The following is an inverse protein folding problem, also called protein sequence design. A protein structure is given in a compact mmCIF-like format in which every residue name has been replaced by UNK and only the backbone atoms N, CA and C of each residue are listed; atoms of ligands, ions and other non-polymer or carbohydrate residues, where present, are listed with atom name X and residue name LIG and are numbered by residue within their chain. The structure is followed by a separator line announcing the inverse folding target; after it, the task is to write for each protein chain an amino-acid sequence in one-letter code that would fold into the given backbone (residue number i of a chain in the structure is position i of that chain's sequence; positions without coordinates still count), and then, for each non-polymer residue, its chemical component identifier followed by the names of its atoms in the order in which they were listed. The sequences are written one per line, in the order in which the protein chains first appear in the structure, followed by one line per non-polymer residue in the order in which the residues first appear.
data_IF_536703982898
#
_entry.id   IF_536703982898
#
_cell.length_a   1.000
_cell.length_b   1.000
_cell.length_c   1.000
_cell.angle_alpha   90.00
_cell.angle_beta   90.00
_cell.angle_gamma   90.00
#
_symmetry.space_group_name_H-M   'P 1'
#
loop_
_entity.id
_entity.type
_entity.pdbx_description
1 polymer ?
#
# COMPACT_ATOMS: atom_id res chain seq x y z
N UNK A 1 2.53 14.13 20.87
CA UNK A 1 3.21 13.42 19.66
C UNK A 1 2.39 12.34 19.43
N UNK A 2 2.25 11.93 18.17
CA UNK A 2 1.84 10.53 18.07
C UNK A 2 2.25 9.60 18.82
N UNK A 3 3.56 9.38 18.95
CA UNK A 3 4.24 7.39 19.81
C UNK A 3 3.30 7.89 21.18
N UNK A 4 3.63 8.87 21.93
CA UNK A 4 2.90 9.22 23.40
C UNK A 4 1.18 9.08 23.34
N UNK A 5 0.75 8.91 22.46
CA UNK A 5 -1.13 9.66 22.23
C UNK A 5 -1.60 8.39 22.64
N UNK A 6 -2.83 8.59 23.25
CA UNK A 6 -4.05 7.72 23.69
C UNK A 6 -4.10 6.25 22.83
N UNK A 7 -3.92 6.51 21.62
CA UNK A 7 -4.59 6.02 20.46
C UNK A 7 -3.23 4.46 20.84
N UNK A 8 -4.24 3.22 20.49
CA UNK A 8 -3.91 1.97 20.66
C UNK A 8 -2.62 1.50 19.43
N UNK A 9 -3.66 1.89 18.65
CA UNK A 9 -2.54 1.24 16.83
C UNK A 9 -2.85 -0.19 16.90
N UNK A 10 -1.88 -0.95 15.94
CA UNK A 10 -2.13 -2.11 15.60
C UNK A 10 -1.11 -2.94 16.48
N UNK A 11 -1.82 -3.69 16.56
CA UNK A 11 -0.88 -5.02 17.61
C UNK A 11 -0.26 -6.07 16.57
N UNK A 12 1.19 -6.33 16.56
CA UNK A 12 1.34 -6.85 15.77
C UNK A 12 2.03 -8.33 16.62
N UNK A 13 2.17 -9.31 16.27
CA UNK A 13 2.75 -10.33 17.00
C UNK A 13 4.00 -10.68 17.02
N UNK A 14 4.56 -10.51 18.21
CA UNK A 14 6.13 -10.71 18.89
C UNK A 14 6.67 -9.59 18.86
N UNK A 15 5.60 -8.45 18.09
CA UNK A 15 6.26 -6.51 18.78
C UNK A 15 5.80 -6.49 19.75
N UNK A 16 6.92 -5.41 20.90
CA UNK A 16 7.13 -5.55 21.91
C UNK A 16 5.95 -4.09 22.05
N UNK A 17 6.38 -3.05 20.93
CA UNK A 17 5.29 -1.49 20.87
C UNK A 17 4.54 -2.11 19.68
N UNK A 18 2.86 -1.53 20.05
CA UNK A 18 1.86 -1.21 18.84
C UNK A 18 2.31 -0.69 17.82
N UNK A 19 2.49 -0.56 16.88
CA UNK A 19 2.39 0.11 15.98
C UNK A 19 1.47 1.26 15.14
N UNK A 20 1.53 2.51 15.57
CA UNK A 20 1.07 3.59 15.27
C UNK A 20 0.87 4.32 14.56
N UNK A 21 2.35 4.62 13.64
CA UNK A 21 2.23 5.18 12.16
C UNK A 21 3.41 4.38 12.05
N UNK A 22 3.76 4.50 10.53
CA UNK A 22 4.81 4.51 9.80
C UNK A 22 4.69 5.45 8.80
N UNK A 23 6.01 6.02 8.76
CA UNK A 23 6.54 7.10 7.86
C UNK A 23 7.20 6.97 6.71
N UNK A 24 7.06 6.96 5.54
CA UNK A 24 8.43 7.00 4.48
C UNK A 24 8.43 8.31 3.71
N UNK A 25 9.28 8.75 3.53
CA UNK A 25 9.70 10.60 2.70
C UNK A 25 7.85 11.53 3.43
N UNK A 26 7.24 11.66 2.76
CA UNK A 26 6.12 12.46 2.89
C UNK A 26 4.58 11.55 3.21
N UNK A 27 4.98 10.13 2.41
CA UNK A 27 3.90 9.47 2.29
C UNK A 27 3.90 8.70 4.44
N UNK A 28 2.52 8.71 4.89
CA UNK A 28 2.23 8.32 6.36
C UNK A 28 1.00 7.44 6.20
N UNK A 29 1.79 6.44 6.94
CA UNK A 29 0.07 5.37 7.34
C UNK A 29 -0.05 5.66 8.58
N UNK A 30 -1.13 5.87 9.18
CA UNK A 30 -1.98 5.63 10.22
C UNK A 30 -2.53 4.63 10.54
N UNK A 31 -2.43 3.62 12.16
CA UNK A 31 -2.80 3.05 12.24
C UNK A 31 -3.90 2.95 13.68
N UNK A 32 -4.99 2.65 13.45
CA UNK A 32 -5.87 3.02 14.84
C UNK A 32 -6.53 1.16 15.17
N UNK A 33 -6.42 1.05 16.42
CA UNK A 33 -7.30 -0.16 16.78
C UNK A 33 -9.05 0.49 16.83
N UNK A 34 -9.76 -0.63 16.76
CA UNK A 34 -11.21 -0.60 17.15
C UNK A 34 -11.62 -0.14 18.14
N UNK A 35 -10.60 0.59 19.45
CA UNK A 35 -11.19 1.46 20.38
C UNK A 35 -10.25 2.49 20.24
N UNK A 36 -9.60 3.14 18.76
CA UNK A 36 -9.18 4.42 18.53
C UNK A 36 -10.69 5.14 18.07
N UNK A 37 -10.37 6.53 18.33
CA UNK A 37 -11.08 7.85 17.59
C UNK A 37 -10.30 7.96 16.37
N UNK A 38 -11.45 8.38 15.54
CA UNK A 38 -10.72 9.17 14.44
C UNK A 38 -10.49 10.36 14.97
N UNK A 39 -11.26 10.87 15.59
CA UNK A 39 -11.30 12.68 15.98
C UNK A 39 -9.77 12.90 17.06
N UNK A 40 -9.50 11.77 17.69
CA UNK A 40 -8.20 11.93 18.45
C UNK A 40 -6.71 12.13 17.21
N UNK A 41 -7.05 11.43 16.13
CA UNK A 41 -5.94 11.36 15.46
C UNK A 41 -5.75 12.25 14.73
N UNK A 42 -7.15 13.17 14.17
CA UNK A 42 -7.29 14.37 13.33
C UNK A 42 -6.69 15.19 14.39
N UNK A 43 -6.69 15.42 15.81
CA UNK A 43 -6.60 16.12 16.60
C UNK A 43 -4.97 16.04 17.10
N UNK A 44 -4.38 14.93 17.17
CA UNK A 44 -3.18 14.95 17.21
C UNK A 44 -2.41 15.15 15.66
N UNK A 45 -2.55 15.44 14.53
CA UNK A 45 -2.39 15.61 13.78
C UNK A 45 -2.15 17.24 13.45
N UNK A 46 -3.39 17.97 13.04
CA UNK A 46 -3.69 19.30 13.00
C UNK A 46 -2.45 20.43 14.42
N UNK A 47 -2.33 19.32 15.22
CA UNK A 47 -1.26 19.93 16.20
C UNK A 47 -0.01 19.70 15.74
N UNK A 48 0.09 18.82 15.22
CA UNK A 48 1.87 18.42 14.64
C UNK A 48 2.01 19.45 13.32
N UNK A 49 1.00 19.52 12.29
CA UNK A 49 0.51 20.30 11.30
C UNK A 49 0.98 21.76 11.72
N UNK A 50 0.71 22.27 12.78
CA UNK A 50 0.69 23.57 13.65
C UNK A 50 2.16 24.03 13.81
N UNK A 51 2.43 23.01 14.56
CA UNK A 51 3.90 23.26 15.14
C UNK A 51 4.97 23.00 13.84
N UNK A 52 4.87 21.94 13.01
CA UNK A 52 5.40 21.82 12.17
C UNK A 52 5.60 22.89 10.68
N UNK A 53 4.32 23.35 10.57
CA UNK A 53 4.17 24.38 9.41
C UNK A 53 3.86 23.69 8.13
N UNK A 54 3.42 21.98 8.68
CA UNK A 54 3.00 21.43 7.51
C UNK A 54 1.19 20.72 6.88
N UNK A 55 0.82 20.39 6.16
CA UNK A 55 -0.72 20.39 5.59
C UNK A 55 -0.56 18.57 5.21
N UNK A 56 -1.55 17.68 5.83
CA UNK A 56 -1.73 16.42 5.27
C UNK A 56 -3.02 16.71 3.96
N UNK A 57 -2.84 15.92 2.98
CA UNK A 57 -3.70 16.35 2.29
C UNK A 57 -4.56 15.04 2.02
N UNK A 58 -5.94 16.04 2.58
CA UNK A 58 -7.18 15.32 3.11
C UNK A 58 -7.65 14.66 1.94
N UNK A 59 -7.74 15.05 0.64
CA UNK A 59 -8.10 14.64 -0.18
C UNK A 59 -7.25 13.05 -0.78
N UNK A 60 -5.74 13.07 -1.00
CA UNK A 60 -5.60 12.05 -0.75
C UNK A 60 -5.19 10.95 0.40
N UNK A 61 -6.09 11.62 1.37
CA UNK A 61 -6.38 10.75 2.69
C UNK A 61 -7.41 9.50 2.28
N UNK A 62 -6.97 8.27 2.34
CA UNK A 62 -7.76 6.62 2.08
C UNK A 62 -8.06 5.97 3.32
N UNK A 63 -9.19 5.49 3.91
CA UNK A 63 -9.16 4.31 4.90
C UNK A 63 -9.56 3.52 4.61
N UNK A 64 -8.34 2.68 4.82
CA UNK A 64 -8.97 1.17 4.55
C UNK A 64 -9.02 0.05 5.81
N UNK A 65 -10.12 -0.43 5.69
CA UNK A 65 -10.89 -0.93 6.72
C UNK A 65 -10.00 -2.80 6.74
N UNK A 66 -9.86 -2.70 7.79
CA UNK A 66 -9.24 -3.89 8.38
C UNK A 66 -9.10 -4.97 9.17
N UNK A 67 -9.61 -6.30 9.59
CA UNK A 67 -10.33 -7.35 10.28
C UNK A 67 -11.18 -8.15 9.97
N UNK A 68 -11.98 -8.72 10.80
CA UNK A 68 -13.22 -9.54 10.16
C UNK A 68 -14.40 -8.64 9.61
N UNK A 69 -14.87 -9.85 8.70
CA UNK A 69 -15.87 -9.00 7.74
C UNK A 69 -16.89 -8.02 7.83
N UNK A 70 -17.54 -8.37 8.92
CA UNK A 70 -18.25 -7.81 10.12
C UNK A 70 -18.37 -6.42 10.35
N UNK A 71 -16.61 -6.20 11.13
CA UNK A 71 -16.08 -5.30 11.57
C UNK A 71 -16.32 -4.30 9.82
N UNK A 72 -15.39 -4.65 9.51
CA UNK A 72 -15.02 -3.67 7.52
C UNK A 72 -16.59 -3.10 7.47
N UNK A 73 -17.29 -4.19 7.59
CA UNK A 73 -18.96 -3.78 6.64
C UNK A 73 -19.33 -2.71 7.73
N UNK A 74 -19.51 -3.03 8.95
CA UNK A 74 -19.68 -1.90 9.76
C UNK A 74 -18.81 -0.56 9.48
N UNK A 75 -17.77 -0.46 9.86
CA UNK A 75 -16.65 0.80 9.09
C UNK A 75 -17.81 1.18 8.45
N UNK A 76 -17.50 0.85 7.08
CA UNK A 76 -18.13 1.33 5.57
C UNK A 76 -19.90 1.73 6.01
N UNK A 77 -20.59 0.68 6.28
CA UNK A 77 -22.21 1.14 6.86
C UNK A 77 -22.59 3.10 7.45
N UNK A 78 -21.46 2.75 8.36
CA UNK A 78 -21.86 3.71 9.69
C UNK A 78 -20.76 4.84 10.04
N UNK A 79 -19.48 4.64 8.80
CA UNK A 79 -18.81 5.64 9.32
C UNK A 79 -17.87 5.84 10.38
N UNK A 80 -17.84 4.99 11.28
CA UNK A 80 -17.08 4.64 12.77
C UNK A 80 -16.43 3.68 12.77
N UNK A 81 -15.40 4.03 13.94
CA UNK A 81 -14.39 2.65 14.26
C UNK A 81 -15.10 2.26 15.19
N UNK A 82 -15.92 2.98 16.19
CA UNK A 82 -16.56 2.26 17.04
C UNK A 82 -17.87 2.91 17.34
N UNK A 83 -18.78 2.31 18.58
CA UNK A 83 -20.14 2.80 18.78
C UNK A 83 -20.06 4.41 19.35
N UNK A 84 -18.95 4.97 19.80
CA UNK A 84 -18.40 5.89 20.55
C UNK A 84 -17.93 7.15 19.69
N UNK A 85 -17.55 6.28 18.93
CA UNK A 85 -16.88 7.34 18.32
C UNK A 85 -17.39 8.24 16.96
N UNK A 86 -17.01 9.71 16.60
CA UNK A 86 -17.21 10.44 15.89
C UNK A 86 -17.62 9.69 14.42
N UNK A 87 -18.27 10.39 13.89
CA UNK A 87 -18.85 10.00 12.12
C UNK A 87 -17.11 10.46 11.63
N UNK A 88 -16.63 9.61 10.31
CA UNK A 88 -15.50 10.02 9.85
C UNK A 88 -16.09 10.90 8.98
N UNK A 89 -15.36 12.13 8.47
CA UNK A 89 -16.13 12.93 7.73
C UNK A 89 -16.24 12.53 5.87
N UNK A 90 -17.31 12.65 5.45
CA UNK A 90 -17.30 12.60 3.44
C UNK A 90 -16.60 12.43 3.16
N UNK A 91 -15.57 13.69 3.62
CA UNK A 91 -14.68 14.08 2.29
C UNK A 91 -13.20 13.15 2.44
N UNK A 92 -13.53 12.27 2.89
CA UNK A 92 -12.73 11.07 3.93
C UNK A 92 -13.08 9.52 2.79
N UNK A 93 -12.10 9.57 2.11
CA UNK A 93 -12.97 8.11 1.29
C UNK A 93 -12.64 6.70 2.23
N UNK A 94 -13.41 5.71 2.09
CA UNK A 94 -13.10 4.80 2.60
C UNK A 94 -13.77 3.59 1.51
N UNK A 95 -12.35 2.76 1.39
CA UNK A 95 -12.32 1.71 0.48
C UNK A 95 -13.28 0.54 0.62
N UNK A 96 -13.79 0.60 -0.26
CA UNK A 96 -14.95 -0.57 -0.36
C UNK A 96 -13.88 -2.49 -0.72
N UNK A 97 -14.60 -3.12 -0.12
CA UNK A 97 -13.97 -4.70 -0.37
C UNK A 97 -13.13 -5.21 -1.75
N UNK A 98 -12.40 -5.20 -1.71
CA UNK A 98 -11.95 -5.85 -3.01
C UNK A 98 -11.17 -4.07 -3.75
N UNK A 99 -11.22 -3.69 -3.34
CA UNK A 99 -10.85 -2.14 -3.88
C UNK A 99 -9.20 -1.90 -3.56
N UNK A 100 -8.33 -1.77 -4.92
CA UNK A 100 -7.08 -1.61 -4.98
C UNK A 100 -6.72 -0.26 -4.20
N UNK A 101 -6.08 -0.25 -3.28
CA UNK A 101 -5.01 0.64 -2.47
C UNK A 101 -3.67 0.78 -2.75
N UNK A 102 -2.61 1.60 -3.00
CA UNK A 102 -1.59 1.42 -3.30
C UNK A 102 -0.35 2.26 -1.83
N UNK A 103 0.13 1.59 -1.40
CA UNK A 103 1.07 2.27 -0.39
C UNK A 103 2.51 1.81 -0.32
N UNK A 104 3.14 1.99 -0.44
CA UNK A 104 4.95 2.51 -0.75
C UNK A 104 4.72 1.27 -2.20
N UNK A 105 4.09 1.59 -2.90
CA UNK A 105 4.46 0.54 -4.79
C UNK A 105 3.67 -0.41 -4.45
N UNK A 106 3.02 -1.18 -2.98
CA UNK A 106 2.50 -2.59 -3.17
C UNK A 106 1.00 -2.34 -3.23
N UNK A 107 -0.14 -3.11 -3.41
CA UNK A 107 -1.31 -3.44 -3.39
C UNK A 107 -1.95 -4.01 -2.56
N UNK A 108 -2.74 -2.81 -1.81
CA UNK A 108 -3.51 -3.55 -0.38
C UNK A 108 -5.26 -3.76 -1.42
N UNK A 109 -5.75 -4.31 -0.92
CA UNK A 109 -7.11 -4.70 -1.11
C UNK A 109 -7.69 -5.97 -2.19
N UNK A 110 -6.45 -5.94 -2.88
CA UNK A 110 -6.70 -6.65 -4.14
C UNK A 110 -7.22 -8.17 -4.01
N UNK A 111 -8.45 -8.97 -4.06
CA UNK A 111 -8.85 -10.12 -4.61
C UNK A 111 -7.69 -10.48 -5.56
N UNK A 112 -7.10 -10.45 -6.23
CA UNK A 112 -6.59 -11.19 -7.15
C UNK A 112 -4.79 -10.30 -7.54
N UNK A 113 -3.94 -11.73 -7.06
CA UNK A 113 -2.35 -11.48 -6.70
C UNK A 113 -2.00 -11.18 -7.92
N UNK A 114 -2.58 -11.39 -9.24
CA UNK A 114 -2.08 -11.26 -10.18
C UNK A 114 -2.15 -9.63 -11.10
N UNK A 115 -3.18 -8.69 -10.88
CA UNK A 115 -3.28 -7.84 -11.23
C UNK A 115 -2.26 -6.40 -10.90
N UNK A 116 -1.46 -6.74 -9.84
CA UNK A 116 -0.09 -5.63 -9.34
C UNK A 116 1.01 -5.69 -10.54
N UNK A 117 0.91 -6.66 -11.06
CA UNK A 117 1.97 -7.18 -11.73
C UNK A 117 1.22 -6.89 -13.24
N UNK A 118 0.57 -6.55 -13.49
CA UNK A 118 0.64 -6.57 -15.29
C UNK A 118 0.80 -5.00 -15.91
N UNK A 119 0.39 -3.97 -14.97
CA UNK A 119 1.60 -2.80 -15.13
C UNK A 119 3.42 -3.15 -14.97
N UNK A 120 3.65 -4.00 -14.17
CA UNK A 120 5.16 -4.25 -14.12
C UNK A 120 5.77 -5.17 -15.92
N UNK A 121 4.54 -6.23 -15.99
CA UNK A 121 5.04 -6.90 -17.34
C UNK A 121 4.66 -6.41 -18.45
N UNK A 122 3.83 -5.39 -18.79
CA UNK A 122 3.57 -4.11 -19.64
C UNK A 122 5.05 -3.76 -20.19
N UNK A 123 5.34 -2.69 -18.81
CA UNK A 123 6.36 -1.89 -18.87
C UNK A 123 7.92 -2.86 -19.11
N UNK A 124 7.92 -3.91 -19.15
CA UNK A 124 9.35 -4.60 -19.16
C UNK A 124 9.15 -5.13 -20.44
N UNK A 125 8.03 -5.68 -21.03
CA UNK A 125 7.93 -6.01 -21.78
C UNK A 125 8.32 -5.26 -23.34
N UNK A 126 7.70 -3.57 -23.00
CA UNK A 126 7.80 -2.85 -23.60
C UNK A 126 9.50 -2.27 -24.13
N UNK A 127 10.07 -2.17 -22.98
CA UNK A 127 11.32 -1.83 -22.97
C UNK A 127 12.10 -3.26 -23.46
N UNK A 128 12.04 -4.75 -23.02
CA UNK A 128 12.74 -5.83 -23.77
C UNK A 128 12.35 -5.28 -25.22
N UNK A 129 11.33 -5.41 -26.15
CA UNK A 129 10.93 -4.89 -27.68
C UNK A 129 11.74 -4.11 -28.18
N UNK A 130 12.03 -2.74 -26.98
CA UNK A 130 13.00 -1.26 -27.59
C UNK A 130 14.32 -1.90 -27.72
N UNK A 131 14.91 -2.35 -26.85
CA UNK A 131 15.87 -3.19 -26.90
C UNK A 131 16.24 -4.27 -27.99
N UNK A 132 15.56 -5.28 -28.27
CA UNK A 132 15.13 -6.09 -29.53
C UNK A 132 15.62 -5.25 -30.77
N UNK A 133 15.17 -4.14 -30.81
CA UNK A 133 15.44 -3.35 -32.56
C UNK A 133 17.08 -2.86 -32.25
N UNK A 134 17.40 -3.30 -31.30
CA UNK A 134 19.29 -2.99 -31.48
C UNK A 134 19.99 -3.71 -31.99
N UNK A 135 19.23 -5.15 -32.04
CA UNK A 135 19.91 -6.67 -32.02
C UNK A 135 21.40 -6.94 -31.15
N UNK A 136 20.63 -6.72 -30.14
CA UNK A 136 21.95 -7.13 -29.27
C UNK A 136 22.43 -8.52 -29.20
N UNK A 137 23.76 -8.60 -29.18
CA UNK A 137 24.63 -10.16 -28.76
C UNK A 137 23.63 -10.98 -27.67
N UNK A 138 24.10 -12.38 -27.79
CA UNK A 138 23.64 -13.22 -26.85
C UNK A 138 23.80 -12.49 -25.49
N UNK A 139 25.41 -12.10 -25.41
CA UNK A 139 25.60 -10.98 -23.70
C UNK A 139 24.60 -9.89 -23.92
N UNK A 140 24.50 -9.47 -25.18
CA UNK A 140 23.93 -8.43 -24.55
C UNK A 140 22.45 -8.63 -24.36
N UNK A 141 22.24 -9.84 -24.70
CA UNK A 141 20.65 -10.11 -24.46
C UNK A 141 20.47 -10.16 -22.84
N UNK A 142 21.12 -11.25 -22.46
CA UNK A 142 21.46 -11.74 -21.58
C UNK A 142 21.50 -10.48 -20.37
N UNK A 143 22.36 -9.61 -20.74
CA UNK A 143 22.22 -8.40 -19.40
C UNK A 143 20.95 -7.75 -19.54
N UNK A 144 20.21 -7.36 -20.79
CA UNK A 144 19.20 -6.63 -20.87
C UNK A 144 17.89 -7.26 -20.26
N UNK A 145 18.22 -8.79 -20.07
CA UNK A 145 17.28 -9.38 -19.15
C UNK A 145 17.10 -9.49 -18.11
N UNK A 146 18.54 -9.45 -17.29
CA UNK A 146 18.75 -9.32 -15.80
C UNK A 146 18.76 -8.10 -15.69
N UNK A 147 18.53 -6.90 -16.36
CA UNK A 147 18.22 -5.71 -16.24
C UNK A 147 17.22 -5.36 -16.15
N UNK A 148 16.22 -6.01 -17.12
CA UNK A 148 14.93 -5.37 -17.24
C UNK A 148 13.59 -6.41 -16.15
N UNK A 149 13.96 -7.48 -16.51
CA UNK A 149 13.07 -8.49 -16.16
C UNK A 149 13.30 -8.81 -14.71
N UNK A 150 14.63 -9.02 -13.96
CA UNK A 150 14.77 -9.30 -12.45
C UNK A 150 14.85 -7.90 -12.15
N UNK A 151 15.19 -6.75 -12.04
CA UNK A 151 15.18 -5.73 -11.69
C UNK A 151 13.41 -4.97 -11.23
N UNK A 152 12.96 -5.14 -12.26
CA UNK A 152 11.50 -4.43 -12.15
C UNK A 152 10.56 -5.82 -11.40
N UNK A 153 10.88 -6.86 -11.32
CA UNK A 153 10.69 -7.82 -10.00
C UNK A 153 10.50 -7.77 -9.57
N UNK A 154 12.02 -7.79 -8.30
CA UNK A 154 12.33 -7.78 -7.37
C UNK A 154 11.43 -7.20 -6.20
N UNK A 155 11.57 -6.46 -6.20
CA UNK A 155 10.64 -5.53 -5.42
C UNK A 155 9.02 -6.00 -4.71
N UNK A 156 8.27 -6.29 -5.71
CA UNK A 156 6.73 -6.36 -5.62
C UNK A 156 6.88 -7.94 -5.48
N UNK A 157 8.25 -8.97 -5.46
CA UNK A 157 8.22 -10.17 -5.18
C UNK A 157 8.23 -10.25 -3.95
N UNK A 158 9.27 -9.44 -3.61
CA UNK A 158 9.62 -9.19 -1.79
C UNK A 158 8.86 -9.06 -1.17
N UNK A 159 7.81 -7.35 -1.53
CA UNK A 159 6.45 -7.02 -1.07
C UNK A 159 5.36 -7.75 -0.84
N UNK A 160 5.15 -8.84 -2.05
CA UNK A 160 3.86 -9.49 -2.13
C UNK A 160 4.03 -10.95 -2.44
N UNK A 161 4.79 -11.17 -2.64
CA UNK A 161 5.16 -12.89 -3.40
C UNK A 161 4.97 -12.45 -5.26
N UNK A 162 5.27 -13.46 -5.31
CA UNK A 162 5.10 -13.56 -6.90
C UNK A 162 4.25 -15.27 -7.30
N UNK A 163 2.80 -14.91 -7.88
CA UNK A 163 2.33 -15.90 -8.29
C UNK A 163 3.24 -16.91 -9.37
N UNK A 164 2.64 -18.08 -9.41
CA UNK A 164 2.96 -18.58 -10.47
C UNK A 164 3.14 -18.64 -12.02
N UNK A 165 1.70 -17.91 -12.14
CA UNK A 165 1.46 -17.27 -13.95
C UNK A 165 2.44 -16.19 -13.91
N UNK A 166 2.88 -15.43 -13.23
CA UNK A 166 3.50 -14.35 -13.19
C UNK A 166 4.92 -14.59 -13.63
N UNK A 167 5.70 -15.78 -12.94
CA UNK A 167 7.06 -16.27 -13.29
C UNK A 167 6.98 -16.81 -13.87
N UNK A 168 6.23 -17.53 -14.99
CA UNK A 168 5.89 -18.54 -15.91
C UNK A 168 5.60 -17.24 -17.20
N UNK A 169 5.15 -15.97 -16.82
CA UNK A 169 5.24 -14.93 -18.02
C UNK A 169 6.52 -14.19 -17.87
N UNK A 170 7.37 -13.69 -17.02
CA UNK A 170 8.38 -13.31 -16.80
C UNK A 170 9.32 -14.69 -17.86
N UNK A 171 9.57 -15.68 -17.31
CA UNK A 171 10.79 -16.56 -17.40
C UNK A 171 9.83 -16.96 -19.35
N UNK A 172 8.70 -16.43 -19.74
CA UNK A 172 8.60 -16.91 -21.39
C UNK A 172 9.16 -15.50 -22.30
N UNK A 173 9.00 -14.45 -21.25
CA UNK A 173 10.03 -13.05 -21.60
C UNK A 173 11.26 -12.98 -22.43
N UNK A 174 12.11 -14.03 -21.02
CA UNK A 174 13.26 -13.90 -21.52
C UNK A 174 14.00 -14.96 -22.28
N UNK A 175 13.17 -15.61 -23.03
CA UNK A 175 13.10 -16.53 -24.39
C UNK A 175 13.60 -15.72 -25.29
#
# INVERSE_FOLDING_TARGET
MIRNSPLEGLKIPKMEENLKALLFADDTTVFLSNKDSFDTLITILDNWCAAAGAKFNKNKTEIIPFGSQEYKDYVRAHRKTNDTSTVIPESTKINNEGELTRILGAWFGNPNSTQPWTNILDKTNAKISTWKKSCPTLEGTRLINWMETMSSSQFLTKAQGMPVDIEKKLTKMTK
#
